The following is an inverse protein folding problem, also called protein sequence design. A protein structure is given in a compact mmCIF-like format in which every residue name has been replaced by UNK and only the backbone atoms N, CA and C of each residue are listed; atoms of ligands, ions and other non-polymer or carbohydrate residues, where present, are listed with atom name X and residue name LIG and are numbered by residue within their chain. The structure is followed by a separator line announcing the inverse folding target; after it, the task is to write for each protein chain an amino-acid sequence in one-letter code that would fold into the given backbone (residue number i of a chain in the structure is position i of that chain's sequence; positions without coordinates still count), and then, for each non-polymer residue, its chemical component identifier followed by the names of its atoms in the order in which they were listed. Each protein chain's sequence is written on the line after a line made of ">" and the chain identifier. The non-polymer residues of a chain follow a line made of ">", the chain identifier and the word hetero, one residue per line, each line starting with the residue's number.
data_IF_446821210357
#
_entry.id   IF_446821210357
#
_cell.length_a   1.000
_cell.length_b   1.000
_cell.length_c   1.000
_cell.angle_alpha   90.00
_cell.angle_beta   90.00
_cell.angle_gamma   90.00
#
_symmetry.space_group_name_H-M   'P 1'
#
loop_
_entity.id
_entity.type
_entity.pdbx_description
1 polymer ?
#
# COMPACT_ATOMS: atom_id res chain seq x y z
N UNK A 1 -23.94 -24.45 1.98
CA UNK A 1 -23.83 -23.66 2.56
C UNK A 1 -23.46 -22.18 2.44
N UNK A 2 -23.50 -20.92 2.79
CA UNK A 2 -22.74 -19.28 2.03
C UNK A 2 -22.46 -18.90 3.55
N UNK A 3 -20.92 -18.77 3.57
CA UNK A 3 -20.48 -17.60 4.08
C UNK A 3 -20.21 -16.02 3.87
N UNK A 4 -20.29 -14.72 5.13
CA UNK A 4 -20.21 -13.96 4.65
C UNK A 4 -19.00 -13.21 5.84
N UNK A 5 -18.03 -12.79 5.15
CA UNK A 5 -17.30 -12.01 6.45
C UNK A 5 -17.16 -10.52 5.81
N UNK A 6 -16.61 -9.80 7.13
CA UNK A 6 -17.09 -8.38 6.71
C UNK A 6 -15.90 -7.85 8.06
N UNK A 7 -15.38 -6.94 7.27
CA UNK A 7 -13.78 -6.38 7.81
C UNK A 7 -14.10 -4.97 8.07
N UNK A 8 -14.52 -4.47 9.41
CA UNK A 8 -15.11 -3.15 9.76
C UNK A 8 -13.45 -3.04 9.84
N UNK A 9 -12.82 -2.09 8.55
CA UNK A 9 -11.28 -1.88 8.81
C UNK A 9 -10.97 -0.22 9.99
N UNK A 10 -10.01 -0.63 10.57
CA UNK A 10 -9.60 -0.01 11.95
C UNK A 10 -10.82 0.03 12.59
N UNK A 11 -11.44 -0.83 13.19
CA UNK A 11 -12.29 -0.92 14.09
C UNK A 11 -12.16 -1.18 15.37
N UNK A 12 -10.67 -1.52 15.73
CA UNK A 12 -10.24 -1.62 16.61
C UNK A 12 -9.19 -0.56 17.50
N UNK A 13 -9.60 0.05 18.74
CA UNK A 13 -8.99 0.85 19.31
C UNK A 13 -9.08 0.91 20.86
N UNK A 14 -8.83 1.91 21.42
CA UNK A 14 -7.94 2.15 23.00
C UNK A 14 -9.33 3.08 23.03
N UNK A 15 -9.70 3.14 24.90
CA UNK A 15 -10.36 3.38 25.16
C UNK A 15 -9.85 4.87 25.81
N UNK A 16 -11.47 5.79 25.14
CA UNK A 16 -10.80 7.34 25.13
C UNK A 16 -11.26 8.34 26.08
N UNK A 17 -10.75 8.80 26.74
CA UNK A 17 -11.23 9.70 28.16
C UNK A 17 -12.46 10.96 27.52
N UNK A 18 -12.68 11.20 26.47
CA UNK A 18 -13.70 11.90 26.02
C UNK A 18 -15.26 11.18 26.01
N UNK A 19 -14.52 9.46 25.69
CA UNK A 19 -15.86 8.85 25.76
C UNK A 19 -16.32 8.30 26.99
N UNK A 20 -15.57 8.85 27.88
CA UNK A 20 -15.77 8.51 29.26
C UNK A 20 -14.92 6.90 29.91
N UNK A 21 -13.58 6.44 28.95
CA UNK A 21 -12.85 4.93 29.31
C UNK A 21 -13.45 4.10 28.53
N UNK A 22 -14.31 4.39 27.20
CA UNK A 22 -15.12 3.96 26.33
C UNK A 22 -14.25 3.74 25.00
N UNK A 23 -14.12 2.47 24.18
CA UNK A 23 -13.49 2.79 22.83
C UNK A 23 -14.55 3.31 22.34
N UNK A 24 -14.58 3.54 20.66
CA UNK A 24 -15.11 3.89 20.31
C UNK A 24 -16.35 3.40 19.37
N UNK A 25 -16.46 1.98 19.79
CA UNK A 25 -17.16 0.90 19.10
C UNK A 25 -18.02 0.64 19.98
N UNK A 26 -17.52 0.72 21.50
CA UNK A 26 -18.22 0.49 22.99
C UNK A 26 -19.33 1.91 23.22
N UNK A 27 -18.43 3.40 22.74
CA UNK A 27 -19.16 4.36 22.62
C UNK A 27 -20.19 4.62 21.68
N UNK A 28 -20.46 3.86 20.54
CA UNK A 28 -21.58 4.19 19.35
C UNK A 28 -22.87 3.14 19.43
N UNK A 29 -23.61 3.80 19.26
CA UNK A 29 -25.21 2.76 18.80
C UNK A 29 -25.03 2.25 18.05
N UNK A 30 -24.71 1.00 18.33
CA UNK A 30 -25.04 -0.53 17.73
C UNK A 30 -25.76 -1.36 17.43
N UNK A 31 -27.05 -1.32 17.35
CA UNK A 31 -28.34 -2.57 17.37
C UNK A 31 -28.28 -3.44 17.39
N UNK A 32 -27.50 -3.18 16.33
CA UNK A 32 -27.64 -4.74 15.15
C UNK A 32 -26.37 -5.21 15.32
N UNK A 33 -25.13 -4.62 15.45
CA UNK A 33 -24.16 -6.20 15.93
C UNK A 33 -23.97 -6.24 17.67
N UNK A 34 -24.82 -5.94 18.28
CA UNK A 34 -25.56 -5.84 19.58
C UNK A 34 -26.24 -7.13 19.48
N UNK A 35 -27.29 -7.43 18.31
CA UNK A 35 -28.09 -8.20 18.67
C UNK A 35 -27.54 -9.68 18.12
N UNK A 36 -26.18 -9.26 16.99
CA UNK A 36 -25.78 -10.52 16.38
C UNK A 36 -25.14 -10.96 16.93
N UNK A 37 -24.11 -10.20 18.31
CA UNK A 37 -23.00 -10.49 19.03
C UNK A 37 -23.91 -11.37 20.17
N UNK A 38 -24.91 -10.75 20.87
CA UNK A 38 -25.75 -11.85 21.75
C UNK A 38 -26.23 -13.48 21.37
N UNK A 39 -25.99 -13.56 20.24
CA UNK A 39 -26.63 -15.02 19.58
C UNK A 39 -25.70 -15.49 19.28
N UNK A 40 -24.43 -15.00 18.90
CA UNK A 40 -23.07 -15.33 18.51
C UNK A 40 -22.04 -16.16 19.35
N UNK A 41 -21.35 -16.42 18.73
CA UNK A 41 -19.56 -16.60 19.38
C UNK A 41 -19.03 -15.54 19.34
N UNK A 42 -18.60 -14.58 19.88
CA UNK A 42 -17.56 -13.47 20.21
C UNK A 42 -15.85 -13.78 20.92
N UNK A 43 -15.42 -13.51 20.32
CA UNK A 43 -13.47 -13.91 20.66
C UNK A 43 -12.55 -12.28 20.12
N UNK A 44 -11.90 -12.63 20.30
CA UNK A 44 -10.54 -12.07 19.69
C UNK A 44 -9.59 -12.52 18.31
N UNK A 45 -9.05 -11.80 17.43
CA UNK A 45 -8.60 -12.93 16.34
C UNK A 45 -7.46 -11.45 15.94
N UNK A 46 -5.95 -12.30 16.13
CA UNK A 46 -4.95 -11.81 15.98
C UNK A 46 -4.49 -11.97 14.31
N UNK A 47 -4.41 -10.70 13.55
CA UNK A 47 -4.95 -10.59 12.30
C UNK A 47 -3.40 -10.71 11.64
N UNK A 48 -2.32 -10.62 12.65
CA UNK A 48 -1.43 -9.84 11.74
C UNK A 48 -0.34 -11.07 12.76
N UNK A 49 0.73 -11.71 11.88
CA UNK A 49 1.13 -13.13 12.42
C UNK A 49 2.84 -12.48 13.17
N UNK A 50 3.01 -12.89 14.38
CA UNK A 50 4.64 -12.90 15.18
C UNK A 50 5.53 -12.38 14.26
N UNK A 51 6.02 -11.38 14.36
CA UNK A 51 7.14 -10.68 13.06
C UNK A 51 6.77 -10.08 12.39
N UNK A 52 5.71 -9.74 11.95
CA UNK A 52 5.34 -9.04 10.64
C UNK A 52 5.12 -7.91 10.52
N UNK A 53 4.68 -6.63 10.21
CA UNK A 53 4.07 -5.38 10.36
C UNK A 53 2.56 -5.09 10.19
N UNK A 54 2.12 -4.78 11.02
CA UNK A 54 0.58 -4.38 11.04
C UNK A 54 0.14 -3.70 10.06
N UNK A 55 0.27 -4.37 8.70
CA UNK A 55 -0.30 -3.66 7.38
C UNK A 55 -1.45 -4.58 7.16
N UNK A 56 -2.75 -3.34 6.28
CA UNK A 56 -3.56 -3.94 5.38
C UNK A 56 -3.54 -5.51 4.42
N UNK A 57 -2.45 -5.11 4.17
CA UNK A 57 -2.32 -6.45 3.09
C UNK A 57 -1.89 -7.93 3.88
N UNK A 58 -1.18 -7.48 4.82
CA UNK A 58 -0.67 -8.65 5.96
C UNK A 58 -1.75 -9.17 6.38
N UNK A 59 -2.48 -8.44 7.33
CA UNK A 59 -3.74 -8.79 7.52
C UNK A 59 -5.07 -9.03 6.70
N UNK A 60 -5.31 -8.51 5.44
CA UNK A 60 -6.44 -9.27 4.84
C UNK A 60 -5.75 -10.63 4.18
N UNK A 61 -4.35 -10.82 3.80
CA UNK A 61 -4.36 -11.95 3.65
C UNK A 61 -4.53 -12.97 4.29
N UNK A 62 -4.33 -12.74 5.79
CA UNK A 62 -4.31 -13.37 6.63
C UNK A 62 -5.69 -14.11 6.57
N UNK A 63 -6.75 -13.01 6.63
CA UNK A 63 -8.21 -13.38 6.84
C UNK A 63 -8.97 -13.57 5.49
N UNK A 64 -7.75 -13.71 4.29
CA UNK A 64 -8.93 -14.51 3.39
C UNK A 64 -7.80 -16.00 3.54
N UNK A 65 -6.95 -15.84 4.48
CA UNK A 65 -6.89 -17.11 4.92
C UNK A 65 -5.31 -18.07 4.59
N UNK A 66 -4.41 -17.03 3.86
CA UNK A 66 -3.54 -17.00 3.28
C UNK A 66 -2.11 -16.85 4.19
N UNK A 67 -1.35 -17.75 4.47
CA UNK A 67 0.39 -17.12 5.43
C UNK A 67 0.54 -16.25 4.76
N UNK A 68 0.87 -15.04 5.51
CA UNK A 68 1.52 -13.99 4.94
C UNK A 68 3.10 -14.17 4.64
N UNK A 69 3.37 -15.12 5.87
CA UNK A 69 5.03 -15.48 5.90
C UNK A 69 5.28 -15.86 4.73
N UNK A 70 4.48 -16.58 3.94
CA UNK A 70 5.04 -17.65 2.67
C UNK A 70 4.61 -16.70 1.39
N UNK A 71 3.21 -15.96 1.19
CA UNK A 71 3.09 -15.55 -0.16
C UNK A 71 3.45 -13.58 0.04
N UNK A 72 3.57 -13.01 1.46
CA UNK A 72 3.45 -11.77 1.03
C UNK A 72 5.03 -11.27 0.43
N UNK A 73 5.16 -10.67 -0.40
CA UNK A 73 6.39 -10.55 -1.45
C UNK A 73 6.57 -9.13 -1.16
N UNK A 74 5.80 -7.76 -0.47
CA UNK A 74 5.57 -6.24 -0.56
C UNK A 74 4.27 -5.82 -0.53
N UNK A 75 3.83 -4.26 -0.78
CA UNK A 75 3.01 -4.03 -0.85
C UNK A 75 2.13 -3.78 -2.12
N UNK A 76 3.86 -3.17 -3.02
CA UNK A 76 3.62 -2.37 -4.31
C UNK A 76 3.08 -3.84 -5.33
N UNK A 77 3.71 -4.90 -5.09
CA UNK A 77 2.55 -6.19 -6.49
C UNK A 77 1.44 -6.41 -5.81
N UNK A 78 0.76 -6.49 -5.16
CA UNK A 78 -0.31 -6.63 -4.65
C UNK A 78 -1.60 -5.19 -5.10
N UNK A 79 -0.60 -3.95 -5.28
CA UNK A 79 -1.27 -2.57 -5.33
C UNK A 79 -1.29 -1.98 -7.20
N UNK A 80 0.03 -2.79 -7.50
CA UNK A 80 0.17 -3.43 -8.77
C UNK A 80 -0.88 -4.34 -9.56
N UNK A 81 -1.30 -5.51 -9.16
CA UNK A 81 -2.24 -6.08 -9.15
C UNK A 81 -3.59 -5.65 -9.61
N UNK A 82 -3.89 -5.04 -8.46
CA UNK A 82 -5.20 -4.10 -8.47
C UNK A 82 -5.46 -3.27 -9.57
N UNK A 83 -4.47 -2.59 -10.51
CA UNK A 83 -4.22 -1.85 -11.43
C UNK A 83 -4.14 -2.95 -12.65
N UNK A 84 -4.24 -4.10 -12.82
CA UNK A 84 -4.64 -4.98 -13.86
C UNK A 84 -3.05 -5.46 -14.06
N UNK A 85 -1.85 -5.00 -13.40
CA UNK A 85 -0.67 -5.07 -13.62
C UNK A 85 -0.44 -6.87 -13.89
N UNK A 86 0.21 -7.63 -14.84
CA UNK A 86 1.05 -8.84 -14.31
C UNK A 86 2.54 -8.42 -14.35
N UNK A 87 3.37 -8.60 -13.48
CA UNK A 87 4.63 -8.21 -13.03
C UNK A 87 5.10 -9.96 -13.96
N UNK A 88 6.00 -9.95 -14.60
CA UNK A 88 6.85 -10.91 -14.67
C UNK A 88 8.33 -11.10 -14.36
N UNK A 89 8.47 -12.63 -13.81
CA UNK A 89 9.35 -12.83 -12.73
C UNK A 89 11.25 -11.85 -12.68
N UNK A 90 11.59 -11.25 -13.98
CA UNK A 90 12.54 -10.22 -14.16
C UNK A 90 11.98 -9.21 -13.93
N UNK A 91 10.87 -8.84 -13.23
CA UNK A 91 10.39 -7.20 -13.02
C UNK A 91 10.48 -7.41 -11.23
N UNK A 92 10.49 -6.30 -10.25
CA UNK A 92 10.18 -5.92 -9.65
C UNK A 92 9.19 -4.65 -9.44
N UNK A 93 7.86 -4.69 -8.51
CA UNK A 93 7.65 -3.24 -8.56
C UNK A 93 7.35 -2.63 -7.44
N UNK A 94 7.65 -1.35 -7.30
CA UNK A 94 7.73 -0.10 -5.94
C UNK A 94 6.32 0.36 -5.67
N UNK A 95 5.90 0.92 -4.87
CA UNK A 95 4.60 1.91 -4.97
C UNK A 95 5.44 3.18 -5.13
N UNK A 96 5.09 4.15 -5.97
CA UNK A 96 5.54 5.39 -6.44
C UNK A 96 4.83 6.41 -5.53
N UNK A 97 4.94 7.28 -4.54
CA UNK A 97 3.95 8.31 -3.99
C UNK A 97 4.75 9.50 -4.60
N UNK A 98 3.74 10.45 -5.09
CA UNK A 98 3.73 11.80 -5.27
C UNK A 98 3.75 12.85 -3.59
N UNK A 99 4.87 13.18 -3.64
CA UNK A 99 5.28 13.45 -2.12
C UNK A 99 5.99 14.80 -2.03
N UNK A 100 5.74 15.79 -1.22
CA UNK A 100 6.52 17.11 -1.06
C UNK A 100 7.64 16.94 0.44
N UNK A 101 8.67 17.17 -0.21
CA UNK A 101 10.05 17.40 0.58
C UNK A 101 10.48 18.86 0.87
N UNK A 102 10.90 19.16 2.49
CA UNK A 102 11.38 20.21 2.45
C UNK A 102 12.64 20.51 2.16
N UNK A 103 13.27 21.31 2.28
CA UNK A 103 14.79 22.09 1.46
C UNK A 103 15.90 21.80 2.34
N UNK A 104 15.09 21.25 3.67
CA UNK A 104 15.77 20.80 5.27
C UNK A 104 15.88 19.50 5.14
N UNK A 105 15.83 18.24 4.17
CA UNK A 105 15.14 17.13 4.18
C UNK A 105 14.11 16.87 4.75
N UNK A 106 13.32 17.17 5.14
CA UNK A 106 11.80 16.79 5.91
C UNK A 106 10.84 16.53 5.00
N UNK A 107 10.78 15.59 5.22
CA UNK A 107 9.13 14.56 4.90
C UNK A 107 7.57 15.66 5.44
N UNK A 108 7.63 16.65 4.17
CA UNK A 108 6.58 17.97 4.67
C UNK A 108 5.08 17.12 4.05
N UNK A 109 4.86 16.43 3.15
CA UNK A 109 3.55 15.80 2.66
C UNK A 109 4.25 14.38 2.30
N UNK A 110 3.32 13.33 2.75
CA UNK A 110 4.03 12.07 2.04
C UNK A 110 2.82 11.66 0.80
N UNK A 111 1.64 12.39 0.38
CA UNK A 111 0.76 12.36 -0.44
C UNK A 111 0.49 13.68 -1.34
N UNK A 112 1.70 14.78 -1.36
CA UNK A 112 2.06 15.51 -2.26
C UNK A 112 1.30 16.67 -2.38
N UNK A 113 0.50 17.13 -1.62
CA UNK A 113 -0.96 18.25 -1.76
C UNK A 113 -1.99 17.09 -2.37
N UNK A 114 -2.36 15.61 -2.02
CA UNK A 114 -3.13 14.87 -2.75
C UNK A 114 -3.77 15.74 -3.87
N UNK A 115 -2.90 15.52 -5.06
CA UNK A 115 -3.33 15.61 -6.71
C UNK A 115 -4.31 14.70 -6.80
N UNK A 116 -5.33 15.71 -7.60
CA UNK A 116 -6.62 14.74 -8.33
C UNK A 116 -5.62 14.10 -9.43
N UNK A 117 -6.21 12.95 -9.65
CA UNK A 117 -5.83 11.51 -10.47
C UNK A 117 -5.30 12.54 -12.18
N UNK A 118 -6.05 13.18 -12.07
CA UNK A 118 -6.13 14.12 -14.14
C UNK A 118 -4.71 14.90 -13.88
N UNK A 119 -4.77 15.90 -12.75
CA UNK A 119 -3.16 16.39 -12.47
C UNK A 119 -1.96 15.23 -12.57
N UNK A 120 -1.96 14.31 -11.36
CA UNK A 120 -0.92 13.65 -11.54
C UNK A 120 -0.65 12.53 -12.88
N UNK A 121 -1.60 12.54 -13.70
CA UNK A 121 -1.21 11.47 -15.05
C UNK A 121 -0.38 12.06 -15.71
N UNK A 122 -0.05 13.63 -16.23
CA UNK A 122 0.83 13.78 -16.84
C UNK A 122 2.28 13.66 -16.39
N UNK A 123 2.25 14.03 -15.39
CA UNK A 123 3.66 13.98 -14.09
C UNK A 123 4.50 12.35 -14.46
N UNK A 124 3.12 11.64 -14.07
CA UNK A 124 3.22 10.11 -14.03
C UNK A 124 3.54 10.02 -15.86
N UNK A 125 3.23 9.97 -15.91
CA UNK A 125 3.47 9.89 -18.23
C UNK A 125 4.98 10.65 -18.29
N UNK A 126 5.09 12.05 -17.74
CA UNK A 126 6.86 12.61 -17.97
C UNK A 126 7.94 11.57 -17.48
N UNK A 127 7.67 10.79 -16.08
CA UNK A 127 8.32 9.68 -15.22
C UNK A 127 8.50 8.93 -16.20
N UNK A 128 7.18 8.60 -17.02
CA UNK A 128 7.61 6.88 -17.68
C UNK A 128 8.25 7.24 -18.48
N UNK A 129 8.18 8.69 -19.25
CA UNK A 129 8.76 8.57 -20.34
C UNK A 129 10.45 8.94 -20.26
N UNK A 130 10.73 9.77 -19.08
CA UNK A 130 12.42 9.89 -18.86
C UNK A 130 13.11 8.81 -17.90
N UNK A 131 12.89 7.50 -18.30
CA UNK A 131 12.97 6.27 -17.89
C UNK A 131 13.03 5.47 -18.62
N UNK A 132 11.84 4.93 -19.60
CA UNK A 132 11.63 3.96 -20.42
C UNK A 132 12.67 3.45 -21.19
N UNK A 133 13.93 4.27 -21.65
CA UNK A 133 15.22 3.99 -21.85
C UNK A 133 16.05 2.78 -21.22
N UNK A 134 15.67 2.73 -19.48
CA UNK A 134 16.18 2.25 -18.70
C UNK A 134 15.48 0.56 -18.55
N UNK A 135 14.57 0.56 -18.85
CA UNK A 135 13.82 -0.40 -18.94
C UNK A 135 12.73 -0.29 -17.48
N UNK A 136 12.60 1.04 -17.19
CA UNK A 136 11.93 1.33 -15.67
C UNK A 136 10.32 2.00 -16.31
N UNK A 137 9.13 1.70 -15.72
CA UNK A 137 7.83 2.04 -16.21
C UNK A 137 7.35 2.44 -14.93
N UNK A 138 6.32 3.09 -14.96
CA UNK A 138 5.93 4.21 -14.43
C UNK A 138 3.83 3.54 -15.06
N UNK A 139 3.29 3.41 -13.95
CA UNK A 139 1.97 2.93 -14.18
C UNK A 139 0.92 4.14 -13.04
N UNK A 140 0.30 5.15 -13.64
CA UNK A 140 -0.59 5.67 -13.18
C UNK A 140 -1.70 4.66 -12.35
N UNK A 141 -1.50 5.24 -11.08
CA UNK A 141 -2.79 4.71 -9.99
C UNK A 141 -3.61 6.53 -9.72
N UNK A 142 -4.07 6.04 -8.60
CA UNK A 142 -5.24 7.20 -7.89
C UNK A 142 -4.39 8.38 -6.92
N UNK A 143 -4.93 9.16 -7.49
CA UNK A 143 -3.85 10.81 -6.80
C UNK A 143 -3.00 10.65 -6.75
N UNK A 144 -1.99 10.65 -5.83
CA UNK A 144 -0.45 10.16 -5.17
C UNK A 144 -0.03 8.98 -5.47
N UNK A 145 -0.74 8.20 -5.52
CA UNK A 145 -0.42 6.83 -4.85
C UNK A 145 -0.07 6.06 -7.00
N UNK A 146 0.63 5.77 -6.78
CA UNK A 146 1.09 5.18 -8.38
C UNK A 146 2.10 3.74 -8.15
N UNK A 147 2.62 3.39 -9.24
CA UNK A 147 3.55 1.96 -9.29
C UNK A 147 4.45 2.33 -10.43
N UNK A 148 5.95 1.98 -9.56
CA UNK A 148 6.96 2.21 -11.02
C UNK A 148 7.43 0.46 -10.65
N UNK A 149 7.91 -0.04 -11.69
CA UNK A 149 7.76 -1.36 -12.31
C UNK A 149 9.42 -1.07 -13.06
N UNK A 150 10.32 -2.19 -11.96
CA UNK A 150 11.64 -2.19 -12.82
C UNK A 150 12.18 -3.60 -12.69
N UNK A 151 13.70 -3.49 -13.40
CA UNK A 151 14.38 -4.92 -13.49
C UNK A 151 14.27 -5.89 -11.99
N UNK A 152 14.56 -7.07 -11.95
CA UNK A 152 14.69 -7.69 -10.83
C UNK A 152 16.06 -7.66 -9.93
N UNK A 153 17.05 -7.29 -10.45
CA UNK A 153 17.97 -7.14 -9.79
C UNK A 153 18.14 -5.23 -8.98
N UNK A 154 16.66 -4.74 -9.25
CA UNK A 154 16.66 -3.50 -8.11
C UNK A 154 15.65 -4.01 -7.18
N UNK A 155 15.44 -5.38 -6.66
CA UNK A 155 14.90 -5.69 -5.27
C UNK A 155 15.44 -5.57 -4.33
N UNK A 156 16.83 -5.98 -4.36
CA UNK A 156 17.05 -5.54 -2.55
C UNK A 156 17.37 -3.93 -2.68
N UNK A 157 16.65 -3.51 -1.81
CA UNK A 157 16.42 -2.48 -1.27
C UNK A 157 16.06 -2.92 0.31
N UNK A 158 16.20 -1.28 1.13
CA UNK A 158 15.29 -1.43 2.20
C UNK A 158 14.63 0.07 2.10
N UNK A 159 13.03 0.04 1.98
CA UNK A 159 12.49 1.65 1.20
C UNK A 159 11.52 2.09 2.49
N UNK A 160 11.46 3.13 3.46
CA UNK A 160 10.56 3.91 4.31
C UNK A 160 9.52 4.08 3.67
N UNK A 161 8.06 3.31 4.29
CA UNK A 161 7.25 4.31 3.91
C UNK A 161 6.91 5.84 4.28
N UNK A 162 6.37 6.34 3.30
CA UNK A 162 6.80 8.07 3.55
C UNK A 162 5.40 8.35 4.67
N UNK A 163 4.88 7.75 4.58
CA UNK A 163 3.67 8.51 5.26
C UNK A 163 4.35 8.73 7.77
N UNK A 164 5.28 6.93 7.92
CA UNK A 164 5.80 7.36 8.59
C UNK A 164 6.69 8.15 8.78
N UNK A 165 7.05 8.74 8.01
CA UNK A 165 8.28 9.93 7.99
C UNK A 165 7.70 11.42 8.07
N UNK A 166 6.48 11.30 7.71
CA UNK A 166 5.50 12.69 8.31
C UNK A 166 6.23 13.76 9.63
N UNK A 167 6.95 14.61 8.67
CA UNK A 167 7.40 15.58 9.78
C UNK A 167 8.73 15.40 10.50
N UNK A 168 9.11 13.97 9.54
CA UNK A 168 10.55 13.56 10.32
C UNK A 168 11.96 14.03 8.90
N UNK A 169 13.09 13.95 9.17
CA UNK A 169 13.81 13.54 8.06
C UNK A 169 13.69 12.56 7.48
N UNK A 170 13.91 12.17 6.32
CA UNK A 170 13.83 11.15 5.65
C UNK A 170 15.13 10.22 6.03
N UNK A 171 14.31 9.01 5.61
CA UNK A 171 14.95 7.89 5.54
C UNK A 171 15.55 7.45 3.63
N UNK A 172 16.09 7.70 3.97
CA UNK A 172 16.79 7.05 2.10
C UNK A 172 16.89 5.51 1.62
N UNK A 173 16.54 5.09 0.71
CA UNK A 173 16.68 3.60 0.57
C UNK A 173 17.96 3.00 0.70
N UNK A 174 18.35 2.06 1.32
CA UNK A 174 19.49 1.44 1.36
C UNK A 174 19.63 -0.03 0.64
N UNK A 175 20.42 -0.95 0.86
CA UNK A 175 20.76 -1.94 -0.36
C UNK A 175 21.23 -1.86 -1.16
N UNK A 176 21.44 -3.18 -2.35
CA UNK A 176 22.21 -2.90 -3.25
C UNK A 176 21.70 -2.14 -4.57
N UNK A 177 20.60 -1.23 -4.36
CA UNK A 177 19.71 -0.66 -5.50
C UNK A 177 19.30 0.66 -5.09
N UNK A 178 20.25 1.20 -3.93
CA UNK A 178 19.86 2.05 -3.15
C UNK A 178 20.02 3.37 -4.29
N UNK A 179 21.04 3.40 -4.86
CA UNK A 179 21.63 4.56 -5.85
C UNK A 179 20.84 5.00 -6.31
N UNK A 180 20.15 3.06 -6.99
CA UNK A 180 19.67 3.26 -8.56
C UNK A 180 18.19 3.98 -8.22
N UNK A 181 18.17 3.76 -6.89
CA UNK A 181 16.28 4.33 -6.41
C UNK A 181 16.48 5.94 -6.11
N UNK A 182 17.40 6.16 -5.51
CA UNK A 182 17.67 7.41 -5.02
C UNK A 182 17.91 8.34 -6.21
N UNK A 183 18.97 8.07 -7.27
CA UNK A 183 18.68 8.64 -8.49
C UNK A 183 17.29 9.04 -9.16
N UNK A 184 17.00 8.00 -9.09
CA UNK A 184 15.09 8.26 -9.69
C UNK A 184 14.29 9.45 -8.64
N UNK A 185 14.63 9.04 -7.89
CA UNK A 185 13.86 9.85 -6.57
C UNK A 185 14.35 11.42 -6.75
N UNK A 186 15.69 11.44 -6.69
CA UNK A 186 16.07 13.09 -6.97
C UNK A 186 16.06 13.81 -8.54
N UNK A 187 16.09 12.47 -9.77
CA UNK A 187 15.81 13.20 -11.01
C UNK A 187 14.47 13.75 -10.77
N UNK A 188 12.98 12.71 -10.37
CA UNK A 188 12.09 13.72 -10.80
C UNK A 188 11.50 14.51 -9.93
N UNK A 189 12.90 15.13 -8.93
CA UNK A 189 12.59 16.43 -8.50
C UNK A 189 12.62 17.87 -9.90
N UNK A 190 13.49 17.24 -10.85
CA UNK A 190 13.46 18.26 -11.94
C UNK A 190 12.12 18.25 -12.98
N UNK A 191 11.77 16.86 -12.83
CA UNK A 191 10.58 16.51 -13.86
C UNK A 191 9.79 17.05 -13.53
N UNK A 192 9.41 17.03 -12.09
CA UNK A 192 8.28 17.00 -11.31
C UNK A 192 7.66 19.10 -10.98
N UNK A 193 9.01 19.85 -11.23
CA UNK A 193 8.63 21.20 -11.63
C UNK A 193 8.25 21.57 -13.00
N UNK A 194 8.27 20.98 -13.78
CA UNK A 194 7.54 21.07 -14.70
C UNK A 194 6.24 20.75 -14.65
N UNK A 195 5.10 20.62 -13.85
CA UNK A 195 4.02 20.43 -13.59
C UNK A 195 3.21 21.19 -12.40
N UNK A 196 2.15 21.96 -12.48
CA UNK A 196 0.90 22.48 -11.41
C UNK A 196 0.31 21.40 -10.59
N UNK A 197 1.63 20.98 -10.03
CA UNK A 197 1.07 20.15 -8.01
C UNK A 197 2.19 20.67 -7.47
N UNK A 198 1.43 20.04 -6.09
CA UNK A 198 2.37 20.71 -4.54
C UNK A 198 3.80 19.71 -4.40
N UNK A 199 3.42 18.33 -5.14
CA UNK A 199 4.29 17.06 -5.29
C UNK A 199 5.83 17.70 -5.61
N UNK A 200 6.73 17.54 -5.35
CA UNK A 200 8.12 17.88 -5.76
C UNK A 200 8.95 16.41 -5.63
N UNK A 201 8.68 15.41 -5.53
CA UNK A 201 9.23 14.64 -5.72
C UNK A 201 8.59 12.87 -5.76
N UNK A 202 8.99 11.88 -6.20
CA UNK A 202 8.56 10.44 -6.33
C UNK A 202 9.51 9.77 -4.75
N UNK A 203 8.47 9.28 -3.90
CA UNK A 203 9.16 8.46 -3.14
C UNK A 203 8.55 7.05 -3.35
N UNK A 204 9.89 6.17 -3.12
CA UNK A 204 9.70 4.64 -3.56
C UNK A 204 9.77 3.47 -2.77
N UNK A 205 8.89 2.95 -2.64
CA UNK A 205 8.70 1.66 -0.98
C UNK A 205 8.01 0.49 -1.54
N UNK A 206 8.07 -0.24 -0.39
CA UNK A 206 7.08 -1.86 -0.13
C UNK A 206 6.74 -2.37 -1.47
N UNK A 207 8.45 -2.30 -1.97
CA UNK A 207 8.92 -3.20 -3.24
C UNK A 207 9.08 -4.60 -3.02
N UNK A 208 8.72 -5.39 -4.38
CA UNK A 208 8.40 -6.53 -4.22
C UNK A 208 8.16 -7.53 -5.63
N UNK A 209 8.06 -8.47 -5.40
CA UNK A 209 7.57 -9.54 -6.74
C UNK A 209 6.29 -9.82 -6.66
N UNK A 210 6.13 -10.29 -8.15
CA UNK A 210 4.40 -10.92 -7.89
C UNK A 210 4.37 -11.81 -6.59
N UNK A 211 3.53 -12.08 -6.17
CA UNK A 211 3.17 -13.02 -5.18
C UNK A 211 2.33 -14.15 -5.72
N UNK A 212 3.02 -14.96 -5.61
CA UNK A 212 2.50 -16.58 -5.74
C UNK A 212 1.50 -17.44 -5.13
N UNK A 213 0.12 -17.07 -5.33
CA UNK A 213 -0.76 -17.69 -4.48
C UNK A 213 -2.13 -18.86 -5.15
N UNK A 214 -2.09 -19.69 -4.58
CA UNK A 214 -2.85 -20.69 -4.81
C UNK A 214 -4.57 -20.15 -5.11
N UNK A 215 -5.22 -20.50 -6.04
CA UNK A 215 -6.56 -19.85 -5.92
C UNK A 215 -7.47 -19.99 -4.67
N UNK A 216 -8.18 -19.29 -4.57
CA UNK A 216 -9.31 -19.74 -3.60
C UNK A 216 -9.88 -20.98 -3.57
N UNK A 217 -10.24 -21.05 -4.86
CA UNK A 217 -11.23 -22.36 -4.83
C UNK A 217 -10.71 -23.22 -4.70
N UNK A 218 -9.25 -23.54 -5.52
CA UNK A 218 -8.33 -24.31 -5.23
C UNK A 218 -7.91 -24.74 -4.19
N UNK A 219 -7.68 -23.69 -2.81
CA UNK A 219 -7.26 -24.14 -2.06
C UNK A 219 -8.12 -24.02 -0.73
N UNK A 220 -9.73 -24.14 -1.23
CA UNK A 220 -11.01 -24.04 -0.21
C UNK A 220 -12.16 -24.90 -0.29
N UNK A 221 -11.97 -25.49 -2.20
CA UNK A 221 -12.87 -25.97 -2.83
C UNK A 221 -14.05 -24.66 -2.18
N UNK A 222 -14.74 -23.12 -2.59
CA UNK A 222 -15.22 -22.20 -2.38
C UNK A 222 -15.08 -21.51 -3.81
N UNK A 223 -16.11 -20.99 -4.18
CA UNK A 223 -16.07 -19.38 -5.00
C UNK A 223 -16.61 -18.40 -3.72
N UNK A 224 -15.93 -17.35 -3.78
CA UNK A 224 -15.67 -16.50 -3.69
C UNK A 224 -16.00 -15.08 -4.36
N UNK A 225 -16.60 -14.19 -3.85
CA UNK A 225 -16.56 -12.80 -4.25
C UNK A 225 -16.53 -12.00 -3.08
N UNK A 226 -16.06 -10.85 -3.63
CA UNK A 226 -15.12 -9.57 -3.16
C UNK A 226 -15.85 -8.28 -3.55
N UNK A 227 -16.20 -7.67 -2.33
CA UNK A 227 -17.20 -6.23 -2.04
C UNK A 227 -16.19 -5.05 -1.45
N UNK A 228 -15.52 -4.33 -2.14
CA UNK A 228 -14.61 -3.85 -1.75
C UNK A 228 -14.19 -2.33 -2.79
N UNK A 229 -13.91 -1.30 -1.84
CA UNK A 229 -13.59 -0.37 -2.83
C UNK A 229 -11.94 0.57 -2.38
N UNK A 230 -10.87 -0.76 -1.26
CA UNK A 230 -10.02 -0.68 -1.33
C UNK A 230 -8.62 -1.41 -2.16
N UNK A 231 -8.15 -0.55 -2.86
CA UNK A 231 -7.51 -1.21 -4.42
C UNK A 231 -6.34 -2.46 -3.67
N UNK A 232 -5.94 -2.49 -2.73
CA UNK A 232 -4.86 -3.19 -1.93
C UNK A 232 -6.10 -4.55 -1.76
N UNK A 233 -6.73 -4.54 -1.24
CA UNK A 233 -7.88 -5.94 -1.30
C UNK A 233 -8.26 -7.01 -2.00
N UNK A 234 -8.50 -5.43 -4.10
CA UNK A 234 -8.80 -5.91 -5.36
C UNK A 234 -7.69 -6.59 -5.89
N UNK A 235 -6.43 -5.97 -5.31
CA UNK A 235 -5.17 -6.82 -5.97
C UNK A 235 -4.85 -8.31 -5.30
N UNK A 236 -4.99 -8.62 -3.95
CA UNK A 236 -5.50 -9.79 -3.48
C UNK A 236 -6.60 -10.83 -4.31
#
# INVERSE_FOLDING_TARGET
>A
MKYVVCVPDGCADEPLAELGGRTPLQAAHTPVLDRIAARSTVGRAAVIPPGLPPGSDVGNMSIFGYDPAEYHTGRAPIEAAALGLKLRPDQVAYRCNLSTIGDDGTMIDFAGGHPSTERAAAAIEAMHKAFADEGIEFHRGVQYRHIMVAPADWADAECAPPHDLTGKPLVWPSGAAASKLQRVMDASREILADFDIDANTVWLWGQGFQPQMPSFESTYGLKAGLVTAVDLVRGL
#
